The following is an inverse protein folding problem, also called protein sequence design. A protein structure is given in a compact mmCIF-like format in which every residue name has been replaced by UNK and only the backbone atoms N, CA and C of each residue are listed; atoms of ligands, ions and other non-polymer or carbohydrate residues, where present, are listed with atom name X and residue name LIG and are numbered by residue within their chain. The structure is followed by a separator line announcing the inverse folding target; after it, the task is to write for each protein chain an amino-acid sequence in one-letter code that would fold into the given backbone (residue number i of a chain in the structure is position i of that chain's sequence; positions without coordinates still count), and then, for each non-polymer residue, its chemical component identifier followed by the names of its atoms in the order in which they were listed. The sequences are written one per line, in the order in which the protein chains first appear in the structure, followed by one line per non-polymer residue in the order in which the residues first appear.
data_IF_281611073856
#
_entry.id   IF_281611073856
#
_cell.length_a   1.000
_cell.length_b   1.000
_cell.length_c   1.000
_cell.angle_alpha   90.00
_cell.angle_beta   90.00
_cell.angle_gamma   90.00
#
_symmetry.space_group_name_H-M   'P 1'
#
loop_
_entity.id
_entity.type
_entity.pdbx_description
1 polymer ?
#
# COMPACT_ATOMS: atom_id res chain seq x y z
N UNK A 1 3.80 -2.55 -7.34
CA UNK A 1 3.31 -2.42 -5.61
C UNK A 1 3.26 -1.13 -5.48
N UNK A 2 2.18 -0.28 -5.23
CA UNK A 2 1.57 0.53 -5.14
C UNK A 2 0.54 0.81 -4.09
N UNK A 3 0.01 1.67 -3.52
CA UNK A 3 -1.07 1.99 -3.05
C UNK A 3 -1.96 3.42 -3.54
N UNK A 4 -3.46 3.52 -3.18
CA UNK A 4 -4.35 4.11 -3.36
C UNK A 4 -4.67 4.65 -2.03
N UNK A 5 -4.97 6.27 -1.84
CA UNK A 5 -5.53 7.24 -0.79
C UNK A 5 -7.09 6.83 -0.99
N UNK A 6 -7.70 6.35 -1.82
CA UNK A 6 -9.10 6.22 -2.49
C UNK A 6 -9.18 4.70 -2.08
N UNK A 7 -10.35 4.37 -1.76
CA UNK A 7 -11.36 3.36 -2.42
C UNK A 7 -10.95 2.63 -3.43
N UNK A 8 -10.94 1.58 -4.41
CA UNK A 8 -11.03 1.38 -5.36
C UNK A 8 -12.16 0.00 -5.88
N UNK A 9 -12.27 0.10 -7.00
CA UNK A 9 -13.23 -0.92 -7.71
C UNK A 9 -12.66 -1.38 -8.92
N UNK A 10 -12.00 -2.48 -8.54
CA UNK A 10 -11.38 -3.35 -10.13
C UNK A 10 -12.39 -4.29 -10.34
N UNK A 11 -12.75 -3.64 -11.62
CA UNK A 11 -13.45 -4.71 -12.64
C UNK A 11 -12.38 -5.53 -13.51
N UNK A 12 -12.62 -6.72 -14.07
CA UNK A 12 -11.94 -7.29 -15.44
C UNK A 12 -13.24 -7.30 -16.43
N UNK A 13 -12.63 -7.08 -17.33
CA UNK A 13 -14.08 -6.17 -18.44
C UNK A 13 -13.84 -7.63 -19.08
N UNK A 14 -12.50 -8.37 -19.42
CA UNK A 14 -11.71 -9.09 -20.25
C UNK A 14 -10.77 -10.13 -20.23
N UNK A 15 -10.39 -11.35 -20.25
CA UNK A 15 -9.26 -11.79 -20.07
C UNK A 15 -9.29 -12.06 -18.30
N UNK A 16 -8.01 -12.58 -17.86
CA UNK A 16 -7.85 -13.21 -16.24
C UNK A 16 -6.82 -11.92 -16.07
N UNK A 17 -7.07 -11.85 -14.77
CA UNK A 17 -5.91 -11.33 -13.93
C UNK A 17 -5.99 -11.41 -12.48
N UNK A 18 -4.57 -11.66 -11.82
CA UNK A 18 -4.45 -11.75 -10.75
C UNK A 18 -3.86 -10.41 -9.95
N UNK A 19 -4.55 -10.61 -9.07
CA UNK A 19 -4.36 -9.40 -7.81
C UNK A 19 -3.38 -9.65 -6.79
N UNK A 20 -2.71 -9.17 -6.27
CA UNK A 20 -1.92 -9.57 -4.67
C UNK A 20 -2.06 -8.32 -4.08
N UNK A 21 -2.14 -8.46 -2.90
CA UNK A 21 -2.75 -7.54 -1.80
C UNK A 21 -1.43 -7.81 -0.66
N UNK A 22 -1.54 -6.82 0.21
CA UNK A 22 -1.08 -6.66 1.48
C UNK A 22 -2.00 -5.73 2.61
N UNK A 23 -1.67 -5.98 3.56
CA UNK A 23 -2.58 -5.29 4.46
C UNK A 23 -1.22 -3.53 4.85
N UNK A 24 -2.46 -2.55 4.83
CA UNK A 24 -1.71 -1.54 5.22
C UNK A 24 -0.42 -1.35 5.91
N UNK A 25 -0.56 -2.13 7.45
CA UNK A 25 0.47 -2.27 8.14
C UNK A 25 1.96 -2.75 7.66
N UNK A 26 2.09 -3.28 6.31
CA UNK A 26 3.08 -4.16 5.70
C UNK A 26 3.87 -2.63 5.23
N UNK A 27 3.27 -1.74 5.22
CA UNK A 27 3.78 0.01 4.37
C UNK A 27 5.27 -0.52 4.81
N UNK A 28 5.89 -0.67 6.01
CA UNK A 28 7.11 -0.66 6.57
C UNK A 28 7.94 -1.44 5.74
N UNK A 29 6.97 -2.51 5.55
CA UNK A 29 7.97 -3.91 4.79
C UNK A 29 8.12 -3.73 3.37
N UNK A 30 7.92 -3.00 2.55
CA UNK A 30 7.57 -2.75 1.35
C UNK A 30 8.67 -2.06 0.77
N UNK A 31 9.38 -0.88 0.91
CA UNK A 31 10.03 -0.20 0.61
C UNK A 31 9.29 0.86 -0.75
N UNK A 32 8.09 1.70 0.13
CA UNK A 32 7.75 2.26 -0.39
C UNK A 32 8.57 3.92 -0.37
N UNK A 33 8.77 4.53 -2.07
CA UNK A 33 8.89 5.88 -1.88
C UNK A 33 7.38 6.56 -2.85
N UNK A 34 7.24 7.57 -2.09
CA UNK A 34 6.38 8.26 -2.40
C UNK A 34 4.57 7.04 -2.48
N UNK A 35 4.38 7.05 -3.43
CA UNK A 35 3.06 5.94 -3.17
C UNK A 35 3.49 4.80 -3.64
N UNK A 36 4.64 4.05 -4.01
CA UNK A 36 4.85 3.52 -5.06
C UNK A 36 6.12 2.38 -4.68
N UNK A 37 6.73 1.24 -4.45
CA UNK A 37 7.78 0.71 -4.21
C UNK A 37 8.13 0.13 -5.78
N UNK A 38 9.30 0.34 -5.36
CA UNK A 38 10.49 -0.73 -6.28
C UNK A 38 10.75 -1.53 -6.86
N UNK A 39 9.88 -2.54 -6.21
CA UNK A 39 9.61 -3.99 -5.73
C UNK A 39 8.89 -4.07 -7.18
N UNK A 40 7.60 -3.19 -7.18
CA UNK A 40 7.12 -3.40 -8.82
C UNK A 40 5.93 -4.23 -9.00
N UNK A 41 5.80 -5.11 -10.12
CA UNK A 41 5.40 -6.19 -10.79
C UNK A 41 6.56 -7.27 -10.49
N UNK A 42 7.74 -6.95 -9.98
CA UNK A 42 9.12 -8.48 -10.03
C UNK A 42 8.48 -9.06 -8.95
N UNK A 43 7.93 -8.47 -7.88
CA UNK A 43 7.26 -9.51 -6.69
C UNK A 43 6.20 -10.68 -6.78
N UNK A 44 5.53 -10.48 -8.43
CA UNK A 44 4.65 -11.32 -8.83
C UNK A 44 5.57 -12.52 -9.96
N UNK A 45 7.34 -12.00 -9.93
CA UNK A 45 7.79 -13.24 -11.11
C UNK A 45 7.96 -14.44 -9.58
N UNK A 46 7.75 -15.45 -9.77
CA UNK A 46 8.69 -16.17 -8.77
C UNK A 46 10.05 -16.77 -9.29
N UNK A 47 10.40 -16.40 -10.46
CA UNK A 47 11.97 -17.09 -10.71
C UNK A 47 12.78 -16.02 -10.30
N UNK A 48 12.48 -14.41 -10.19
CA UNK A 48 13.34 -13.97 -10.10
C UNK A 48 13.20 -13.46 -8.48
N UNK A 49 12.08 -13.86 -7.33
CA UNK A 49 12.19 -13.60 -5.83
C UNK A 49 13.29 -13.68 -4.82
N UNK A 50 13.70 -15.55 -5.35
CA UNK A 50 14.76 -15.23 -4.51
C UNK A 50 15.93 -13.89 -4.32
N UNK A 51 16.43 -13.50 -5.44
CA UNK A 51 17.49 -12.36 -5.80
C UNK A 51 16.52 -10.98 -5.44
N UNK A 52 14.71 -10.66 -5.20
CA UNK A 52 14.52 -9.85 -5.24
C UNK A 52 14.30 -9.62 -3.53
N UNK A 53 14.20 -11.10 -2.34
CA UNK A 53 14.83 -10.83 -1.45
C UNK A 53 15.80 -10.61 -0.51
N UNK A 54 16.86 -10.45 -1.84
CA UNK A 54 18.35 -10.15 -1.13
C UNK A 54 18.45 -8.72 -1.68
N UNK A 55 17.55 -7.93 -2.25
CA UNK A 55 17.28 -6.92 -2.40
C UNK A 55 16.72 -5.84 -1.15
N UNK A 56 15.48 -6.12 -1.01
CA UNK A 56 14.90 -6.14 -0.32
C UNK A 56 14.24 -6.98 0.61
N UNK A 57 14.82 -7.07 1.96
CA UNK A 57 14.95 -8.39 2.94
C UNK A 57 13.67 -8.41 3.77
N UNK A 58 12.84 -6.75 4.17
CA UNK A 58 11.25 -7.47 4.84
C UNK A 58 10.37 -7.28 4.20
N UNK A 59 10.37 -7.53 2.93
CA UNK A 59 9.36 -7.54 1.93
C UNK A 59 8.84 -9.70 1.76
N UNK A 60 9.97 -9.92 2.19
CA UNK A 60 9.88 -11.80 2.16
C UNK A 60 8.53 -11.94 3.31
N UNK A 61 8.85 -11.64 4.85
CA UNK A 61 7.71 -11.80 5.72
C UNK A 61 6.54 -11.10 5.29
N UNK A 62 6.40 -9.85 4.54
CA UNK A 62 5.31 -9.29 4.16
C UNK A 62 4.39 -9.94 2.89
N UNK A 63 5.39 -10.69 1.92
CA UNK A 63 4.69 -11.10 0.81
C UNK A 63 3.96 -12.96 1.75
N UNK A 64 5.07 -13.22 2.26
CA UNK A 64 4.31 -14.67 2.93
C UNK A 64 2.43 -14.24 3.66
N UNK A 65 2.58 -13.23 4.22
CA UNK A 65 1.09 -12.92 4.73
C UNK A 65 0.00 -12.13 3.66
N UNK A 66 0.27 -12.04 2.15
CA UNK A 66 -0.36 -11.34 1.28
C UNK A 66 -1.22 -12.05 0.90
N UNK A 67 -2.20 -11.52 0.04
CA UNK A 67 -3.90 -11.83 0.03
C UNK A 67 -3.62 -12.04 -1.19
N UNK A 68 -4.21 -12.71 -2.49
CA UNK A 68 -4.51 -13.01 -3.52
C UNK A 68 -5.81 -13.36 -4.29
N UNK A 69 -5.62 -12.82 -5.29
CA UNK A 69 -7.51 -12.96 -5.80
C UNK A 69 -6.77 -13.32 -7.27
N UNK A 70 -7.68 -13.94 -8.25
CA UNK A 70 -7.43 -14.53 -9.17
C UNK A 70 -9.06 -13.64 -9.95
N UNK A 71 -9.17 -13.08 -10.82
CA UNK A 71 -10.35 -12.18 -11.55
C UNK A 71 -10.57 -12.38 -12.66
N UNK A 72 -11.87 -13.15 -12.99
CA UNK A 72 -12.15 -13.90 -14.65
C UNK A 72 -12.98 -12.69 -14.89
N UNK A 73 -13.78 -13.08 -16.24
CA UNK A 73 -14.86 -11.67 -16.86
C UNK A 73 -15.83 -11.39 -15.93
N UNK A 74 -16.00 -10.45 -15.87
CA UNK A 74 -17.04 -9.85 -15.35
C UNK A 74 -16.98 -9.57 -13.50
N UNK A 75 -15.76 -10.44 -13.32
CA UNK A 75 -15.40 -10.42 -11.59
C UNK A 75 -15.13 -8.80 -11.19
N UNK A 76 -15.32 -8.42 -10.40
CA UNK A 76 -15.19 -6.86 -9.29
C UNK A 76 -14.47 -7.08 -7.99
N UNK A 77 -13.37 -6.67 -8.29
CA UNK A 77 -12.63 -6.55 -6.83
C UNK A 77 -12.91 -5.42 -5.94
N UNK A 78 -13.38 -5.47 -4.87
CA UNK A 78 -13.19 -4.35 -4.18
C UNK A 78 -11.94 -3.67 -3.21
N UNK A 79 -11.30 -2.45 -3.20
CA UNK A 79 -9.46 -2.47 -2.86
C UNK A 79 -9.74 -1.54 -1.72
N UNK A 80 -9.76 -1.39 -0.75
CA UNK A 80 -10.03 -0.36 0.29
C UNK A 80 -8.61 0.36 0.46
N UNK A 81 -9.16 1.51 0.45
CA UNK A 81 -7.96 2.71 0.65
C UNK A 81 -6.55 2.19 1.89
N UNK A 82 -6.24 2.81 1.13
CA UNK A 82 -4.27 2.03 1.76
C UNK A 82 -4.05 1.00 1.50
N UNK A 83 -4.60 0.06 0.89
CA UNK A 83 -4.27 -1.44 0.53
C UNK A 83 -3.28 -1.48 -0.16
N UNK A 84 -1.51 -1.87 -0.15
CA UNK A 84 -0.90 -1.77 -1.04
C UNK A 84 -1.09 -3.16 -1.96
N UNK A 85 -1.56 -3.00 -3.53
CA UNK A 85 -1.56 -4.13 -4.56
C UNK A 85 -0.75 -3.83 -5.51
N UNK A 86 -0.67 -4.99 -6.27
CA UNK A 86 0.02 -5.02 -7.37
C UNK A 86 -1.23 -5.89 -8.13
N UNK A 87 -0.78 -5.72 -10.27
CA UNK A 87 -1.40 -6.57 -10.24
C UNK A 87 -0.77 -7.53 -11.92
N UNK A 88 -1.26 -8.55 -12.36
CA UNK A 88 -0.63 -9.04 -13.40
C UNK A 88 -1.90 -9.61 -14.41
N UNK A 89 -1.25 -9.54 -15.63
CA UNK A 89 -2.53 -10.61 -16.85
C UNK A 89 -2.09 -11.82 -16.88
N UNK A 90 -3.04 -12.51 -16.52
CA UNK A 90 -2.82 -13.85 -16.08
C UNK A 90 -3.27 -14.92 -18.61
N UNK A 91 -3.04 -15.67 -18.43
CA UNK A 91 -2.61 -16.14 -19.74
C UNK A 91 -4.14 -16.73 -19.60
N UNK A 92 -4.74 -16.86 -20.79
CA UNK A 92 -6.32 -17.42 -20.90
C UNK A 92 -5.93 -18.83 -20.64
N UNK A 93 -7.05 -19.67 -19.57
CA UNK A 93 -7.25 -21.54 -18.91
C UNK A 93 -7.07 -22.00 -20.50
N UNK A 94 -7.88 -21.68 -21.65
CA UNK A 94 -7.83 -22.49 -22.64
C UNK A 94 -7.43 -22.02 -24.24
N UNK A 95 -6.56 -22.07 -25.40
CA UNK A 95 -5.94 -21.20 -26.17
C UNK A 95 -6.87 -19.71 -26.47
N UNK A 96 -6.41 -18.79 -26.61
CA UNK A 96 -7.15 -17.95 -27.06
C UNK A 96 -5.78 -16.50 -26.99
N UNK A 97 -7.06 -15.23 -27.05
CA UNK A 97 -6.12 -14.47 -27.02
C UNK A 97 -5.57 -13.91 -25.35
N UNK A 98 -4.50 -13.19 -25.08
CA UNK A 98 -3.98 -12.88 -24.02
C UNK A 98 -4.27 -11.48 -23.71
N UNK A 99 -5.37 -10.84 -24.04
CA UNK A 99 -6.18 -10.01 -23.96
C UNK A 99 -6.36 -9.66 -22.49
N UNK A 100 -6.38 -8.58 -21.81
CA UNK A 100 -6.94 -8.80 -20.44
C UNK A 100 -7.01 -6.99 -20.45
N UNK A 101 -8.12 -6.82 -20.28
CA UNK A 101 -8.71 -5.28 -19.74
C UNK A 101 -9.60 -5.19 -18.87
N UNK A 102 -9.33 -4.48 -18.23
CA UNK A 102 -9.98 -4.17 -16.68
C UNK A 102 -10.24 -2.52 -16.20
N UNK A 103 -11.30 -1.84 -15.70
CA UNK A 103 -11.41 -0.98 -15.26
C UNK A 103 -11.51 -0.46 -13.73
N UNK A 104 -11.11 0.79 -13.70
CA UNK A 104 -10.91 1.00 -12.08
C UNK A 104 -11.70 1.90 -11.89
N UNK A 105 -12.62 2.05 -10.35
CA UNK A 105 -13.37 3.41 -10.44
C UNK A 105 -12.75 3.66 -8.59
N UNK A 106 -12.85 4.96 -8.57
CA UNK A 106 -11.79 5.33 -7.39
C UNK A 106 -13.10 5.95 -6.71
N UNK A 107 -13.41 5.89 -5.11
CA UNK A 107 -14.21 6.36 -4.41
C UNK A 107 -13.49 7.12 -3.05
N UNK A 108 -13.27 8.61 -2.85
CA UNK A 108 -12.19 9.44 -1.85
C UNK A 108 -13.94 9.46 -0.86
N UNK A 109 -13.56 8.74 0.24
CA UNK A 109 -14.20 8.23 1.70
C UNK A 109 -14.78 9.93 1.77
N UNK A 110 -15.93 10.39 2.35
CA UNK A 110 -16.31 11.26 3.01
C UNK A 110 -15.52 12.43 3.76
N UNK A 111 -14.53 11.39 5.20
CA UNK A 111 -13.98 11.86 5.78
C UNK A 111 -12.75 12.14 5.48
N UNK A 112 -12.30 11.52 4.16
CA UNK A 112 -10.96 11.81 3.58
C UNK A 112 -10.75 12.80 2.64
N UNK A 113 -12.36 13.73 1.96
CA UNK A 113 -12.54 14.28 1.10
C UNK A 113 -12.10 15.67 1.36
N UNK A 114 -12.44 15.97 2.87
CA UNK A 114 -12.57 17.25 3.81
C UNK A 114 -11.31 17.00 3.71
N UNK A 115 -9.82 16.24 3.37
CA UNK A 115 -8.29 16.68 3.88
C UNK A 115 -7.65 15.94 2.40
N UNK A 116 -8.29 15.77 1.41
CA UNK A 116 -7.80 15.47 0.10
C UNK A 116 -7.31 16.89 -0.26
N UNK A 117 -5.82 16.87 -1.34
CA UNK A 117 -5.24 18.23 -2.23
C UNK A 117 -6.35 18.32 -3.24
N UNK A 118 -6.92 19.44 -3.53
CA UNK A 118 -7.96 19.65 -4.73
C UNK A 118 -7.27 19.96 -5.80
N UNK A 119 -6.07 20.11 -5.76
CA UNK A 119 -5.09 20.11 -6.92
C UNK A 119 -4.63 18.94 -7.39
N UNK A 120 -4.57 17.70 -6.86
CA UNK A 120 -4.39 16.08 -6.86
C UNK A 120 -5.55 15.60 -7.69
N UNK A 121 -5.45 15.69 -9.31
CA UNK A 121 -6.77 15.32 -9.83
C UNK A 121 -6.65 13.57 -9.88
N UNK A 122 -5.68 12.86 -9.58
CA UNK A 122 -5.52 11.36 -9.30
C UNK A 122 -5.39 11.09 -8.16
N UNK A 123 -5.79 11.82 -7.04
CA UNK A 123 -5.77 10.99 -6.00
C UNK A 123 -4.81 10.05 -5.76
N UNK A 124 -3.00 10.27 -5.95
CA UNK A 124 -2.11 9.52 -5.79
C UNK A 124 -1.01 10.23 -4.46
N UNK A 125 -1.09 11.48 -4.13
CA UNK A 125 -0.56 12.27 -3.19
C UNK A 125 -1.05 11.75 -1.89
N UNK A 126 -0.67 11.68 -0.76
CA UNK A 126 -1.08 12.03 0.19
C UNK A 126 -2.33 12.38 1.15
N UNK A 127 -3.29 12.78 2.09
CA UNK A 127 -3.87 13.25 2.96
C UNK A 127 -3.04 14.91 3.26
N UNK A 128 -3.55 15.76 3.05
CA UNK A 128 -3.01 17.02 3.31
C UNK A 128 -2.54 17.28 4.82
N UNK A 129 -3.34 16.46 5.65
CA UNK A 129 -2.18 16.54 6.95
C UNK A 129 -1.46 15.40 7.12
N UNK A 130 -1.13 14.49 6.24
CA UNK A 130 0.05 13.71 5.76
C UNK A 130 0.86 14.82 5.12
N UNK A 131 0.78 15.20 4.18
CA UNK A 131 1.73 16.00 3.64
C UNK A 131 2.46 16.95 4.25
N UNK A 132 1.81 17.71 5.11
CA UNK A 132 2.16 18.69 6.58
C UNK A 132 3.09 18.42 7.50
N UNK A 133 3.34 17.07 7.73
CA UNK A 133 3.95 16.13 8.36
C UNK A 133 5.03 15.64 7.90
N UNK A 134 5.21 14.86 6.73
CA UNK A 134 5.95 14.28 5.74
C UNK A 134 7.00 15.08 5.36
N UNK A 135 6.49 16.22 4.86
CA UNK A 135 7.50 17.30 4.21
C UNK A 135 8.75 18.02 5.35
N UNK A 136 8.39 18.88 5.89
CA UNK A 136 9.39 18.77 7.33
C UNK A 136 10.24 17.71 7.92
N UNK A 137 9.65 16.73 7.62
CA UNK A 137 10.22 15.47 8.63
C UNK A 137 11.24 15.54 7.49
N UNK A 138 11.18 15.20 6.14
CA UNK A 138 12.09 14.81 5.13
C UNK A 138 13.37 15.92 4.96
N UNK A 139 12.64 17.23 4.96
CA UNK A 139 13.25 18.42 4.55
C UNK A 139 14.28 19.32 5.72
N UNK A 140 13.46 18.49 7.19
CA UNK A 140 14.49 18.90 8.53
C UNK A 140 14.79 18.32 8.96
N UNK A 141 14.34 17.56 9.71
CA UNK A 141 14.15 16.46 10.77
C UNK A 141 15.07 15.08 10.40
N UNK A 142 15.52 14.79 9.06
CA UNK A 142 16.04 14.05 8.67
C UNK A 142 17.45 14.09 8.33
N UNK A 143 17.82 15.44 7.82
CA UNK A 143 19.26 16.18 7.75
C UNK A 143 19.59 17.05 9.36
N UNK A 144 18.98 16.80 10.71
CA UNK A 144 18.94 17.32 11.32
C UNK A 144 19.29 15.69 12.32
N UNK A 145 18.69 14.95 12.52
CA UNK A 145 19.12 13.71 12.98
C UNK A 145 20.46 12.63 12.23
N UNK A 146 20.82 13.17 10.56
CA UNK A 146 21.83 13.01 10.35
C UNK A 146 23.32 13.46 11.07
N UNK A 147 23.37 14.63 11.53
CA UNK A 147 24.23 15.31 12.28
C UNK A 147 24.98 14.65 13.64
N UNK A 148 23.68 13.57 13.98
CA UNK A 148 24.22 13.30 15.16
C UNK A 148 25.78 12.25 15.23
N UNK A 149 26.15 11.99 16.26
CA UNK A 149 27.06 10.28 16.14
C UNK A 149 25.94 9.10 16.11
N UNK A 150 26.87 8.11 15.28
CA UNK A 150 25.98 6.85 15.05
C UNK A 150 25.19 6.33 16.03
N UNK A 151 25.68 6.61 17.63
CA UNK A 151 24.90 6.09 18.65
C UNK A 151 23.91 6.74 18.73
N UNK A 152 23.58 8.15 19.46
CA UNK A 152 22.59 8.94 19.51
C UNK A 152 21.75 8.99 18.53
N UNK A 153 22.11 9.00 17.08
CA UNK A 153 22.07 8.53 16.16
C UNK A 153 20.35 7.83 15.98
N UNK A 154 21.02 6.72 16.21
CA UNK A 154 20.54 5.22 16.19
C UNK A 154 18.92 5.28 17.50
N UNK A 155 19.63 5.96 18.69
CA UNK A 155 18.85 6.00 19.74
C UNK A 155 17.00 6.67 19.49
N UNK A 156 17.51 7.94 19.31
CA UNK A 156 16.41 8.91 19.09
C UNK A 156 15.61 8.61 17.44
N UNK A 157 16.57 7.81 16.38
CA UNK A 157 15.33 7.51 15.62
C UNK A 157 14.62 6.12 15.87
N UNK A 158 14.86 5.53 16.89
CA UNK A 158 14.39 4.65 17.46
C UNK A 158 13.44 4.87 18.91
N UNK A 159 13.70 6.02 19.22
CA UNK A 159 12.35 6.25 20.27
C UNK A 159 11.37 7.18 19.18
N UNK A 160 11.97 7.98 18.18
CA UNK A 160 10.46 8.76 17.46
C UNK A 160 9.80 7.63 16.75
N UNK A 161 10.63 6.13 16.00
CA UNK A 161 9.59 5.13 15.60
C UNK A 161 8.51 4.99 16.61
N UNK A 162 9.19 4.56 17.82
CA UNK A 162 8.33 3.93 18.70
C UNK A 162 7.43 4.94 19.64
N UNK A 163 7.17 6.17 18.86
CA UNK A 163 5.96 7.03 19.78
C UNK A 163 5.47 6.85 18.34
N UNK A 164 5.82 6.66 16.60
CA UNK A 164 4.43 6.93 15.73
C UNK A 164 4.30 5.06 15.39
N UNK A 165 4.81 4.24 16.17
CA UNK A 165 4.71 2.93 16.06
C UNK A 165 3.05 2.77 17.21
N UNK A 166 3.14 3.48 18.40
CA UNK A 166 2.53 3.70 19.37
C UNK A 166 1.08 4.30 18.56
N UNK A 167 0.83 5.32 18.37
CA UNK A 167 0.01 5.96 17.44
C UNK A 167 -0.72 4.83 16.23
N UNK A 168 0.01 3.99 15.96
CA UNK A 168 -1.04 3.72 14.80
C UNK A 168 -1.24 2.29 15.09
N UNK A 169 -0.76 1.93 16.39
CA UNK A 169 -1.47 0.55 17.00
C UNK A 169 -2.73 1.11 17.80
N UNK A 170 -2.66 2.34 18.60
CA UNK A 170 -3.72 2.74 18.66
C UNK A 170 -5.45 3.02 17.97
N UNK A 171 -4.38 4.31 16.48
CA UNK A 171 -5.49 3.63 15.51
C UNK A 171 -6.12 2.35 15.09
N UNK A 172 -5.24 1.83 14.75
CA UNK A 172 -6.07 0.48 14.35
C UNK A 172 -6.73 -0.52 15.15
N UNK A 173 -6.27 -0.08 16.82
CA UNK A 173 -7.52 -0.69 17.59
C UNK A 173 -8.44 -0.11 17.64
N UNK A 174 -8.74 1.28 17.48
CA UNK A 174 -10.33 1.96 17.53
C UNK A 174 -10.78 1.70 16.04
N UNK A 175 -10.22 1.33 14.95
CA UNK A 175 -10.62 1.23 14.11
C UNK A 175 -11.07 -0.30 13.84
N UNK A 176 -10.39 -1.51 14.53
CA UNK A 176 -11.08 -2.52 15.10
C UNK A 176 -12.86 -2.68 16.14
N UNK A 177 -12.23 -1.62 16.84
CA UNK A 177 -13.35 -1.60 17.92
C UNK A 177 -15.26 -0.86 17.06
N UNK A 178 -14.47 -0.24 16.18
CA UNK A 178 -15.57 0.28 15.02
C UNK A 178 -16.50 -0.36 13.97
N UNK A 179 -15.35 -1.43 13.71
CA UNK A 179 -15.83 -2.59 12.94
C UNK A 179 -16.86 -3.25 13.56
N UNK A 180 -16.31 -3.87 15.33
CA UNK A 180 -17.06 -5.21 15.60
C UNK A 180 -18.11 -4.47 16.42
N UNK A 181 -18.53 -3.68 16.48
CA UNK A 181 -19.45 -3.13 16.91
C UNK A 181 -20.64 -2.47 15.49
N UNK A 182 -20.03 -2.38 14.50
CA UNK A 182 -21.17 -2.26 13.16
C UNK A 182 -21.42 -4.01 13.04
N UNK A 183 -21.49 -4.65 13.35
CA UNK A 183 -21.50 -6.46 13.18
C UNK A 183 -22.79 -6.96 14.00
N UNK A 184 -23.12 -5.76 14.79
CA UNK A 184 -23.66 -6.64 15.93
C UNK A 184 -25.18 -6.05 15.77
N UNK A 185 -25.63 -5.56 14.88
CA UNK A 185 -26.53 -4.43 14.54
C UNK A 185 -27.18 -4.93 13.05
#
# INVERSE_FOLDING_TARGET
LHYDVCDNFLCCIRGRKRVVLLEPREVGNIYLSGSSSAMGSRALEPSGRAQLWREFPLAEGAWARRYEAELEEGDVLFIPSFWPHCTEALPPLSGGSRLCISINTFLLRPEAAALHDPRDVWANRELLPAQDALKPFEDKTLPALQRLPAVPRGFYCRKMAASLLAMAEEAEEAARRLQGSAIQH
#
